data_IF_752263396090
#
_entry.id   IF_752263396090
#
_cell.length_a   1.000
_cell.length_b   1.000
_cell.length_c   1.000
_cell.angle_alpha   90.00
_cell.angle_beta   90.00
_cell.angle_gamma   90.00
#
_symmetry.space_group_name_H-M   'P 1'
#
loop_
_entity.id
_entity.type
_entity.pdbx_description
1 polymer ?
#
# COMPACT_ATOMS: atom_id res chain seq x y z
N UNK A 1 -0.08 -26.78 -49.34
CA UNK A 1 -0.48 -27.15 -47.79
C UNK A 1 0.47 -26.78 -46.92
N UNK A 2 0.93 -26.05 -46.56
CA UNK A 2 1.94 -25.38 -45.44
C UNK A 2 1.90 -23.97 -45.04
N UNK A 3 0.61 -23.68 -44.42
CA UNK A 3 0.72 -22.32 -43.67
C UNK A 3 -0.38 -21.62 -43.03
N UNK A 4 -0.65 -23.29 -42.13
CA UNK A 4 -1.32 -23.08 -41.09
C UNK A 4 -0.87 -23.64 -39.90
N UNK A 5 0.48 -23.94 -39.52
CA UNK A 5 1.08 -24.70 -38.42
C UNK A 5 1.30 -24.00 -37.18
N UNK A 6 2.27 -22.46 -38.08
CA UNK A 6 2.79 -21.54 -36.94
C UNK A 6 2.04 -20.25 -36.26
N UNK A 7 0.78 -20.64 -36.33
CA UNK A 7 0.08 -19.33 -35.46
C UNK A 7 -0.26 -20.02 -34.57
N UNK A 8 -0.34 -21.22 -34.10
CA UNK A 8 -0.67 -22.20 -33.37
C UNK A 8 0.69 -22.21 -31.97
N UNK A 9 1.67 -21.98 -32.09
CA UNK A 9 2.62 -22.00 -31.24
C UNK A 9 2.43 -20.44 -30.71
N UNK A 10 2.45 -19.37 -30.86
CA UNK A 10 2.52 -18.54 -30.44
C UNK A 10 1.46 -17.79 -29.07
N UNK A 11 0.48 -18.66 -29.10
CA UNK A 11 -0.80 -17.91 -28.43
C UNK A 11 0.06 -18.60 -26.68
N UNK A 12 0.95 -20.13 -26.14
CA UNK A 12 0.38 -20.41 -25.39
C UNK A 12 2.11 -20.14 -24.29
N UNK A 13 2.54 -18.77 -24.82
CA UNK A 13 2.98 -18.38 -23.80
C UNK A 13 3.26 -17.34 -23.11
N UNK A 14 1.65 -17.18 -22.70
CA UNK A 14 1.23 -15.82 -21.91
C UNK A 14 0.79 -16.44 -20.13
N UNK A 15 1.05 -17.44 -20.19
CA UNK A 15 0.30 -17.86 -18.61
C UNK A 15 1.43 -18.51 -17.76
N UNK A 16 2.50 -17.95 -17.68
CA UNK A 16 3.73 -17.55 -16.79
C UNK A 16 3.36 -16.30 -16.01
N UNK A 17 2.27 -16.54 -15.18
CA UNK A 17 2.00 -15.71 -14.52
C UNK A 17 2.64 -16.37 -13.09
N UNK A 18 3.61 -16.16 -12.99
CA UNK A 18 4.26 -16.43 -11.76
C UNK A 18 3.49 -15.97 -10.40
N UNK A 19 2.91 -17.22 -9.57
CA UNK A 19 2.28 -17.89 -8.70
C UNK A 19 3.25 -17.68 -7.81
N UNK A 20 3.78 -16.12 -7.30
CA UNK A 20 4.64 -16.34 -6.57
C UNK A 20 4.42 -16.64 -5.03
N UNK A 21 4.93 -17.43 -4.35
CA UNK A 21 4.75 -18.30 -3.35
C UNK A 21 5.31 -17.26 -2.40
N UNK A 22 4.03 -16.87 -1.92
CA UNK A 22 3.78 -15.94 -0.55
C UNK A 22 4.76 -16.27 0.91
N UNK A 23 6.03 -16.57 0.64
CA UNK A 23 6.94 -16.57 1.86
C UNK A 23 6.07 -16.05 2.88
N UNK A 24 6.01 -17.03 3.76
CA UNK A 24 5.49 -16.35 5.72
C UNK A 24 6.09 -15.45 6.18
N UNK A 25 5.63 -14.41 6.35
CA UNK A 25 6.19 -12.99 7.13
C UNK A 25 6.33 -13.87 8.50
N UNK A 26 7.54 -13.16 8.88
CA UNK A 26 7.85 -12.92 10.31
C UNK A 26 6.81 -13.00 11.34
N UNK A 27 6.87 -13.10 12.07
CA UNK A 27 6.15 -13.39 13.29
C UNK A 27 5.95 -11.76 13.52
N UNK A 28 5.15 -11.27 14.14
CA UNK A 28 4.68 -9.41 14.34
C UNK A 28 4.68 -8.44 13.40
N UNK A 29 4.90 -8.60 12.18
CA UNK A 29 5.11 -8.30 11.68
C UNK A 29 3.79 -7.96 10.19
N UNK A 30 3.01 -6.73 10.06
CA UNK A 30 1.62 -7.17 9.76
C UNK A 30 1.88 -7.32 8.22
N UNK A 31 0.64 -8.42 7.69
CA UNK A 31 0.62 -8.33 6.24
C UNK A 31 0.11 -7.56 5.26
N UNK A 32 0.54 -7.33 4.02
CA UNK A 32 -0.62 -6.30 3.20
C UNK A 32 -1.59 -6.18 3.19
N UNK A 33 -2.67 -6.41 3.82
CA UNK A 33 -3.80 -6.57 3.62
C UNK A 33 -4.16 -5.73 4.35
N UNK A 34 -3.37 -5.96 5.83
CA UNK A 34 -4.08 -5.04 7.65
C UNK A 34 -3.05 -4.04 7.29
N UNK A 35 -1.80 -4.02 6.65
CA UNK A 35 -1.36 -2.25 6.82
C UNK A 35 -1.29 -1.78 5.30
N UNK A 36 -2.26 -2.05 4.35
CA UNK A 36 -2.65 -1.09 3.18
C UNK A 36 -3.62 -0.10 4.19
N UNK A 37 -4.19 -0.15 5.12
CA UNK A 37 -5.59 0.66 5.58
C UNK A 37 -4.98 1.78 6.33
N UNK A 38 -3.94 0.90 7.11
CA UNK A 38 -3.18 2.07 8.18
C UNK A 38 -2.12 3.20 7.20
N UNK A 39 -1.84 2.65 5.92
CA UNK A 39 -0.65 3.55 5.51
C UNK A 39 -1.47 4.60 4.77
N UNK A 40 -3.00 3.98 4.23
CA UNK A 40 -3.85 5.02 3.29
C UNK A 40 -4.34 6.36 4.56
N UNK A 41 -4.80 5.81 5.77
CA UNK A 41 -5.48 6.90 6.52
C UNK A 41 -3.59 7.53 7.18
N UNK A 42 -2.75 7.35 7.29
CA UNK A 42 -1.32 8.01 7.37
C UNK A 42 -1.20 8.95 6.71
N UNK A 43 -1.46 8.63 5.03
CA UNK A 43 -1.12 9.69 3.91
C UNK A 43 -2.36 10.61 3.73
N UNK A 44 -3.42 10.25 4.21
CA UNK A 44 -4.64 11.18 4.69
C UNK A 44 -4.15 11.98 5.51
N UNK A 45 -3.93 11.83 6.51
CA UNK A 45 -3.91 12.59 7.91
C UNK A 45 -2.66 13.34 7.42
N UNK A 46 -1.39 13.04 6.90
CA UNK A 46 -0.42 13.74 6.27
C UNK A 46 -0.27 14.56 5.35
N UNK A 47 -1.38 14.79 4.38
CA UNK A 47 -2.04 15.23 3.05
C UNK A 47 -2.91 16.91 4.29
N UNK A 48 -3.91 16.27 4.83
CA UNK A 48 -4.55 17.29 5.99
C UNK A 48 -3.22 18.63 6.47
N UNK A 49 -2.44 17.96 7.23
CA UNK A 49 -1.45 18.51 7.85
C UNK A 49 -0.66 19.41 7.12
N UNK A 50 -0.40 19.40 6.06
CA UNK A 50 0.43 19.69 4.95
C UNK A 50 -0.23 20.94 3.81
N UNK A 51 -1.95 20.79 3.99
CA UNK A 51 -2.54 21.61 3.81
C UNK A 51 -2.68 22.88 4.78
N UNK A 52 -2.94 22.30 5.91
CA UNK A 52 -3.31 23.87 7.18
C UNK A 52 -2.16 23.84 7.78
N UNK A 53 -0.90 23.76 7.67
CA UNK A 53 0.19 24.48 8.96
C UNK A 53 1.71 24.79 8.39
N UNK A 54 2.39 25.22 8.61
CA UNK A 54 3.37 25.69 8.71
C UNK A 54 4.47 24.68 9.46
N UNK A 55 6.05 24.40 8.95
CA UNK A 55 6.30 23.12 9.11
C UNK A 55 6.90 23.10 10.87
N UNK A 56 6.91 23.74 11.40
CA UNK A 56 7.26 23.91 12.85
C UNK A 56 5.89 22.91 13.92
N UNK A 57 4.71 23.37 12.93
CA UNK A 57 3.57 22.78 14.16
C UNK A 57 2.77 21.39 13.25
N UNK A 58 3.62 21.18 12.14
CA UNK A 58 3.04 19.85 11.28
C UNK A 58 3.65 18.64 12.30
N UNK A 59 5.26 18.44 12.65
CA UNK A 59 5.93 17.63 13.19
C UNK A 59 4.93 17.24 14.59
N UNK A 60 4.40 18.56 15.65
CA UNK A 60 3.50 17.34 16.61
C UNK A 60 2.12 17.22 16.39
N UNK A 61 1.47 17.90 15.63
CA UNK A 61 -0.10 17.55 14.99
C UNK A 61 0.27 15.84 14.14
N UNK A 62 1.36 16.07 13.80
CA UNK A 62 1.26 14.56 12.84
C UNK A 62 1.58 13.18 14.10
N UNK A 63 2.18 13.50 15.48
CA UNK A 63 2.28 12.64 16.54
C UNK A 63 1.34 12.12 16.71
N UNK A 64 -0.04 13.18 17.13
CA UNK A 64 -1.19 12.72 17.87
C UNK A 64 -2.38 12.35 16.65
N UNK A 65 -1.80 12.46 15.09
CA UNK A 65 -2.57 11.95 14.23
C UNK A 65 -1.85 10.06 14.20
N UNK A 66 -0.85 9.70 14.15
CA UNK A 66 -0.27 8.49 14.39
C UNK A 66 -0.54 8.07 15.12
N UNK A 67 -0.85 8.74 16.45
CA UNK A 67 -0.95 7.49 18.03
C UNK A 67 -2.46 7.44 17.79
N UNK A 68 -3.42 8.26 16.64
CA UNK A 68 -4.73 7.81 16.66
C UNK A 68 -5.04 7.09 15.55
N UNK A 69 -4.21 7.09 14.84
CA UNK A 69 -4.85 5.75 13.59
C UNK A 69 -4.16 4.77 13.58
N UNK A 70 -3.14 4.22 15.01
CA UNK A 70 -2.35 3.57 15.30
C UNK A 70 -3.68 2.96 16.28
N UNK A 71 -4.10 3.59 17.38
CA UNK A 71 -5.05 2.97 17.93
C UNK A 71 -6.51 1.99 16.92
N UNK A 72 -6.73 3.11 16.43
CA UNK A 72 -7.81 2.80 15.21
C UNK A 72 -7.82 1.58 14.70
N UNK A 73 -6.80 1.10 14.25
CA UNK A 73 -6.05 0.03 13.40
C UNK A 73 -5.50 -0.68 14.37
N UNK A 74 -5.92 -0.75 15.94
CA UNK A 74 -5.67 -1.95 16.79
C UNK A 74 -4.19 -2.26 16.98
N UNK A 75 -3.52 -1.17 16.85
CA UNK A 75 -1.51 -0.75 16.37
C UNK A 75 -1.11 -0.77 17.25
N UNK A 76 0.37 -0.79 18.61
CA UNK A 76 1.31 -0.65 18.89
C UNK A 76 2.23 0.18 18.14
N UNK A 77 2.83 1.21 18.46
CA UNK A 77 4.07 1.95 17.78
C UNK A 77 5.24 0.76 17.65
N UNK A 78 5.34 0.06 18.60
CA UNK A 78 6.32 -1.30 18.08
C UNK A 78 6.32 -2.14 17.08
N UNK A 79 5.04 -2.43 16.71
CA UNK A 79 4.71 -3.99 15.73
C UNK A 79 4.45 -2.65 14.17
N UNK A 80 4.05 -1.93 14.47
CA UNK A 80 4.30 -0.78 13.20
C UNK A 80 5.67 -0.85 13.07
N UNK A 81 6.28 -0.24 13.97
CA UNK A 81 7.91 0.04 13.39
C UNK A 81 8.98 -0.98 12.90
N UNK A 82 8.06 -1.94 13.39
CA UNK A 82 8.96 -3.07 13.03
C UNK A 82 8.72 -3.80 11.42
N UNK A 83 7.47 -3.24 11.56
CA UNK A 83 6.18 -3.46 10.02
C UNK A 83 7.06 -2.62 8.67
N UNK A 84 7.25 -1.53 9.02
CA UNK A 84 7.61 -0.22 8.58
C UNK A 84 8.92 -0.72 7.98
N UNK A 85 9.74 -1.20 9.15
CA UNK A 85 11.52 -1.46 8.86
C UNK A 85 11.70 -2.45 8.01
N UNK A 86 10.97 -3.60 8.00
CA UNK A 86 10.54 -4.98 7.41
C UNK A 86 10.24 -5.06 5.60
N UNK A 87 9.14 -4.21 5.44
CA UNK A 87 9.08 -3.88 4.30
C UNK A 87 9.93 -3.11 3.45
N UNK A 88 10.32 -2.01 4.38
CA UNK A 88 11.62 -1.01 3.70
C UNK A 88 12.86 -1.80 3.40
N UNK A 89 13.44 -2.95 4.09
CA UNK A 89 14.29 -4.15 3.63
C UNK A 89 13.86 -4.92 2.80
N UNK A 90 12.69 -5.09 2.23
CA UNK A 90 12.37 -5.95 1.22
C UNK A 90 11.63 -5.17 -0.49
N UNK A 91 12.72 -4.51 -1.22
CA UNK A 91 11.60 -3.35 -2.07
C UNK A 91 10.98 -3.89 -2.81
N UNK A 92 10.95 -5.50 -3.42
CA UNK A 92 9.70 -6.29 -3.89
C UNK A 92 8.21 -6.07 -3.44
N UNK A 93 8.28 -6.34 -1.95
CA UNK A 93 7.06 -6.45 -1.58
C UNK A 93 6.80 -4.88 -1.14
N UNK A 94 7.84 -4.10 -0.64
CA UNK A 94 7.50 -2.91 -0.61
C UNK A 94 6.47 -2.08 -1.41
N UNK A 95 6.94 -2.61 -3.33
CA UNK A 95 6.46 -2.18 -3.78
C UNK A 95 5.02 -2.71 -4.63
N UNK A 96 5.02 -3.69 -4.47
CA UNK A 96 3.52 -4.58 -4.56
C UNK A 96 2.82 -3.65 -3.30
N UNK A 97 3.48 -3.38 -1.83
CA UNK A 97 2.12 -2.78 -1.24
C UNK A 97 2.17 -1.72 -1.27
N UNK A 98 2.87 -0.45 -2.08
CA UNK A 98 2.28 0.61 -2.30
C UNK A 98 1.22 0.76 -3.77
N UNK A 99 1.57 -0.13 -4.45
CA UNK A 99 0.51 -0.58 -5.61
C UNK A 99 -0.60 -0.52 -4.98
N UNK A 100 -1.05 -1.47 -4.41
CA UNK A 100 -2.18 -1.70 -3.52
C UNK A 100 -2.82 0.07 -2.72
N UNK A 101 -1.42 0.84 -2.16
CA UNK A 101 -2.00 1.59 -1.29
C UNK A 101 -2.15 2.96 -2.16
N UNK A 102 -1.53 2.72 -3.50
CA UNK A 102 -1.85 3.91 -4.53
C UNK A 102 -3.64 3.52 -5.28
N UNK A 103 -3.54 2.48 -5.48
CA UNK A 103 -4.58 1.98 -5.93
C UNK A 103 -6.20 2.62 -5.37
N UNK A 104 -5.88 2.40 -3.49
CA UNK A 104 -7.02 2.76 -2.59
C UNK A 104 -7.11 4.12 -2.78
N UNK A 105 -6.31 4.97 -2.27
CA UNK A 105 -6.09 6.28 -2.41
C UNK A 105 -6.43 6.69 -4.06
N UNK A 106 -6.47 6.32 -5.26
CA UNK A 106 -7.14 6.84 -6.01
C UNK A 106 -8.50 6.28 -6.38
N UNK A 107 -8.98 5.42 -5.69
CA UNK A 107 -10.46 5.24 -5.86
C UNK A 107 -10.89 5.87 -4.58
N UNK A 108 -10.63 6.35 -3.80
CA UNK A 108 -11.17 7.19 -2.81
C UNK A 108 -10.98 8.92 -3.39
N UNK A 109 -9.93 9.39 -4.27
CA UNK A 109 -10.57 10.76 -5.31
C UNK A 109 -10.86 10.62 -5.59
N UNK A 110 -10.86 9.51 -6.77
CA UNK A 110 -12.23 9.46 -7.76
C UNK A 110 -13.92 9.44 -7.06
N UNK A 111 -14.07 9.07 -6.15
CA UNK A 111 -15.57 8.90 -5.36
C UNK A 111 -15.40 10.55 -4.91
N UNK A 112 -14.37 10.96 -4.08
CA UNK A 112 -14.72 12.55 -3.54
C UNK A 112 -14.80 13.46 -4.93
N UNK A 113 -14.14 13.06 -6.03
CA UNK A 113 -14.51 13.81 -6.88
C UNK A 113 -16.19 13.85 -7.76
N UNK A 114 -16.27 12.52 -7.76
CA UNK A 114 -18.09 12.71 -7.84
C UNK A 114 -19.05 13.40 -7.09
N UNK A 115 -18.15 13.16 -5.99
CA UNK A 115 -19.79 13.64 -4.74
C UNK A 115 -19.52 15.50 -4.96
N UNK A 116 -18.68 16.31 -5.88
CA UNK A 116 -18.52 17.44 -5.90
C UNK A 116 -19.13 17.71 -6.87
N UNK A 117 -19.71 17.12 -7.93
CA UNK A 117 -20.54 17.63 -9.07
C UNK A 117 -22.19 17.05 -8.82
#
# INVERSE_FOLDING_TARGET
MTRFGFWLISITFFFSACSRKETPLPEGILDRKALVPVLVDVHLAQASVAILRTADTTAHAMGDYMDFILRQHGLDTATYARTIRYYGEHPDLLSELYDDVIDELSRIQGEAQQKND
#
